data_IF_394710952180
#
_entry.id   IF_394710952180
#
_cell.length_a   1.000
_cell.length_b   1.000
_cell.length_c   1.000
_cell.angle_alpha   90.00
_cell.angle_beta   90.00
_cell.angle_gamma   90.00
#
_symmetry.space_group_name_H-M   'P 1'
#
loop_
_entity.id
_entity.type
_entity.pdbx_description
1 polymer ?
#
# COMPACT_ATOMS: atom_id res chain seq x y z
N UNK A 1 14.35 30.54 6.84
CA UNK A 1 13.73 29.53 6.70
C UNK A 1 14.40 28.20 5.93
N UNK A 2 14.35 27.34 6.21
CA UNK A 2 14.93 26.20 5.58
C UNK A 2 14.33 25.70 4.45
N UNK A 3 15.04 26.03 3.10
CA UNK A 3 14.37 25.63 1.60
C UNK A 3 14.34 24.40 1.81
N UNK A 4 12.75 23.79 2.02
CA UNK A 4 12.04 22.60 1.31
C UNK A 4 11.88 22.74 0.05
N UNK A 5 12.62 20.87 -0.39
CA UNK A 5 12.51 20.23 -1.58
C UNK A 5 11.02 19.62 -1.74
N UNK A 6 10.84 20.18 -3.06
CA UNK A 6 9.59 19.30 -3.76
C UNK A 6 9.73 18.06 -4.35
N UNK A 7 9.05 16.52 -4.38
CA UNK A 7 8.96 15.61 -5.39
C UNK A 7 8.11 15.22 -5.45
N UNK A 8 7.64 14.62 -6.52
CA UNK A 8 6.34 13.72 -6.96
C UNK A 8 6.84 12.15 -7.20
N UNK A 9 6.44 11.05 -6.93
CA UNK A 9 6.30 10.05 -6.90
C UNK A 9 4.91 9.47 -7.02
N UNK A 10 4.75 8.84 -8.58
CA UNK A 10 3.40 8.07 -9.07
C UNK A 10 3.92 6.84 -9.26
N UNK A 11 2.39 6.42 -8.86
CA UNK A 11 2.44 4.61 -8.40
C UNK A 11 1.33 4.68 -9.68
N UNK A 12 2.12 3.28 -10.76
CA UNK A 12 1.40 3.16 -12.22
C UNK A 12 0.78 1.68 -11.88
N UNK A 13 -0.12 1.35 -10.41
CA UNK A 13 -0.52 0.02 -10.28
C UNK A 13 -1.54 -0.26 -11.52
N UNK A 14 -1.55 -1.73 -11.11
CA UNK A 14 -3.12 -2.84 -12.24
C UNK A 14 -4.55 -2.09 -11.73
N UNK A 15 -4.43 -1.82 -10.57
CA UNK A 15 -6.20 -1.08 -10.38
C UNK A 15 -6.09 -0.25 -10.73
N UNK A 16 -5.35 0.77 -10.30
CA UNK A 16 -5.07 2.20 -10.72
C UNK A 16 -3.65 3.21 -10.15
N UNK A 17 -3.69 4.13 -11.03
CA UNK A 17 -2.97 5.28 -10.44
C UNK A 17 -2.88 6.20 -9.59
N UNK A 18 -1.75 5.60 -8.36
CA UNK A 18 -1.51 6.62 -7.00
C UNK A 18 -0.53 8.13 -7.82
N UNK A 19 -0.57 9.61 -7.21
CA UNK A 19 0.50 10.32 -7.31
C UNK A 19 0.36 10.75 -5.89
N UNK A 20 1.35 10.91 -5.42
CA UNK A 20 2.12 11.62 -3.87
C UNK A 20 2.95 12.60 -3.83
N UNK A 21 2.69 13.88 -3.33
CA UNK A 21 3.32 14.96 -3.04
C UNK A 21 3.99 14.58 -2.03
N UNK A 22 5.48 14.76 -2.24
CA UNK A 22 6.37 15.21 -0.64
C UNK A 22 7.00 15.71 -0.85
N UNK A 23 7.50 16.93 0.92
CA UNK A 23 8.27 17.48 0.86
C UNK A 23 9.37 17.43 2.13
N UNK A 24 10.75 17.68 1.37
CA UNK A 24 11.43 17.09 2.10
C UNK A 24 12.71 18.18 2.76
N UNK A 25 13.15 18.53 4.07
CA UNK A 25 14.38 19.28 4.36
C UNK A 25 15.22 19.04 3.58
N UNK A 26 16.30 19.88 3.33
CA UNK A 26 18.03 19.36 2.69
C UNK A 26 18.67 20.68 3.78
N UNK A 27 19.79 20.37 4.02
CA UNK A 27 20.59 19.09 3.57
C UNK A 27 20.52 17.87 4.28
N UNK A 28 19.78 17.72 5.54
CA UNK A 28 19.49 16.29 6.58
C UNK A 28 18.82 15.72 6.59
N UNK A 29 17.78 15.51 5.20
CA UNK A 29 16.90 14.62 4.56
C UNK A 29 15.71 14.28 6.44
N UNK A 30 16.15 14.77 7.16
CA UNK A 30 15.86 14.20 8.65
C UNK A 30 13.76 14.68 8.68
N UNK A 31 12.98 15.20 7.65
CA UNK A 31 11.88 14.97 7.67
C UNK A 31 10.87 15.00 6.28
N UNK A 32 10.34 13.87 5.67
CA UNK A 32 9.57 13.83 4.71
C UNK A 32 8.19 13.90 5.23
N UNK A 33 7.62 14.52 4.57
CA UNK A 33 6.20 14.93 4.42
C UNK A 33 5.26 14.48 3.59
N UNK A 34 4.38 14.15 3.41
CA UNK A 34 3.06 13.85 2.22
C UNK A 34 1.86 15.01 2.70
N UNK A 35 2.20 15.88 1.56
CA UNK A 35 1.64 17.21 1.22
C UNK A 35 0.20 16.95 0.76
N UNK A 36 0.08 15.78 -0.13
CA UNK A 36 -1.24 15.49 -0.43
C UNK A 36 -0.84 14.29 -1.32
N UNK A 37 -1.98 13.16 -1.71
CA UNK A 37 -1.92 12.30 -2.41
C UNK A 37 -3.23 12.42 -3.36
N UNK A 38 -3.56 11.50 -4.29
CA UNK A 38 -4.53 11.18 -4.89
C UNK A 38 -4.49 9.66 -6.12
N UNK A 39 -5.66 9.09 -5.74
CA UNK A 39 -5.91 7.81 -6.85
C UNK A 39 -6.91 8.36 -8.14
N UNK A 40 -6.29 7.34 -8.91
CA UNK A 40 -7.28 7.74 -10.44
C UNK A 40 -7.28 6.25 -10.97
N UNK A 41 -8.58 6.39 -11.60
CA UNK A 41 -9.00 4.74 -11.91
C UNK A 41 -9.46 5.01 -13.61
N UNK A 42 -9.06 4.02 -14.51
CA UNK A 42 -8.18 2.44 -14.35
C UNK A 42 -7.08 3.16 -14.16
N UNK A 43 -6.22 1.89 -13.51
CA UNK A 43 -4.49 1.88 -13.89
C UNK A 43 -4.14 2.27 -15.61
N UNK A 44 -3.19 2.68 -15.70
CA UNK A 44 -2.55 2.58 -17.06
C UNK A 44 -2.37 1.33 -18.08
N UNK A 45 -2.43 0.59 -17.58
CA UNK A 45 -2.47 -0.72 -18.21
C UNK A 45 -3.62 -0.96 -18.73
N UNK A 46 -4.51 -0.28 -18.46
CA UNK A 46 -6.43 -0.23 -18.96
C UNK A 46 -5.82 -0.02 -20.71
N UNK A 47 -5.34 0.91 -20.71
CA UNK A 47 -4.80 1.64 -22.13
C UNK A 47 -4.22 0.44 -23.39
N UNK A 48 -3.98 -0.73 -22.80
CA UNK A 48 -3.54 -1.81 -23.26
C UNK A 48 -4.41 -2.58 -23.77
N UNK A 49 -5.59 -3.05 -22.93
CA UNK A 49 -7.16 -3.60 -22.79
C UNK A 49 -7.83 -3.19 -23.38
N UNK A 50 -7.97 -2.41 -24.08
CA UNK A 50 -9.08 -1.31 -25.14
C UNK A 50 -8.83 -2.07 -26.42
N UNK A 51 -9.84 -2.85 -27.10
CA UNK A 51 -9.88 -2.68 -27.97
C UNK A 51 -9.73 -1.63 -29.05
N UNK A 52 -8.57 -1.73 -30.30
CA UNK A 52 -8.39 -1.14 -31.14
C UNK A 52 -9.28 -0.05 -31.93
N UNK A 53 -9.37 0.84 -31.76
CA UNK A 53 -10.49 1.34 -32.90
C UNK A 53 -9.71 2.38 -33.99
N UNK A 54 -8.68 2.59 -33.95
CA UNK A 54 -7.58 3.69 -34.67
C UNK A 54 -6.36 3.01 -35.67
N UNK A 55 -6.05 3.42 -36.83
CA UNK A 55 -5.19 3.25 -37.86
C UNK A 55 -3.70 2.59 -37.32
N UNK A 56 -3.25 3.05 -35.66
CA UNK A 56 -2.39 2.11 -35.40
C UNK A 56 -2.78 2.16 -33.68
N UNK A 57 -2.65 0.64 -33.18
CA UNK A 57 -2.44 0.32 -31.75
C UNK A 57 -1.94 0.82 -31.08
N UNK A 58 -0.84 1.29 -31.36
CA UNK A 58 0.85 1.44 -30.49
C UNK A 58 0.20 3.59 -30.13
N UNK A 59 0.24 3.84 -31.47
CA UNK A 59 -0.07 5.45 -31.12
C UNK A 59 -1.60 6.03 -30.32
N UNK A 60 -2.61 4.70 -30.27
CA UNK A 60 -3.77 4.93 -29.28
C UNK A 60 -3.94 4.79 -27.99
N UNK A 61 -2.58 3.52 -27.60
CA UNK A 61 -2.29 3.30 -26.38
C UNK A 61 -1.65 4.37 -25.79
N UNK A 62 -0.52 4.99 -26.02
CA UNK A 62 0.62 6.62 -25.71
C UNK A 62 -0.64 7.42 -25.57
N UNK A 63 -1.68 7.70 -26.79
CA UNK A 63 -2.11 9.18 -26.60
C UNK A 63 -3.05 8.58 -25.13
N UNK A 64 -3.35 7.40 -25.45
CA UNK A 64 -4.34 7.02 -24.02
C UNK A 64 -3.71 7.44 -22.56
N UNK A 65 -2.21 6.82 -22.09
CA UNK A 65 -1.96 6.91 -21.24
C UNK A 65 -1.52 8.48 -20.84
N UNK A 66 -1.14 9.27 -22.10
CA UNK A 66 -0.87 10.62 -22.18
C UNK A 66 -2.28 11.39 -21.70
N UNK A 67 -2.98 10.80 -21.96
CA UNK A 67 -4.56 11.73 -21.07
C UNK A 67 -4.32 10.93 -20.05
N UNK A 68 -4.86 10.19 -19.68
CA UNK A 68 -5.00 9.87 -18.10
C UNK A 68 -4.14 10.26 -17.46
N UNK A 69 -3.06 10.14 -17.87
CA UNK A 69 -1.61 11.14 -17.10
C UNK A 69 -1.99 12.11 -17.28
N UNK A 70 -1.97 13.12 -18.14
CA UNK A 70 -2.25 14.42 -18.30
C UNK A 70 -3.07 15.26 -16.99
N UNK A 71 -4.29 14.03 -17.11
CA UNK A 71 -5.36 15.01 -16.36
C UNK A 71 -5.01 14.56 -14.84
N UNK A 72 -3.94 13.25 -14.09
CA UNK A 72 -3.36 13.15 -12.49
C UNK A 72 -2.37 14.29 -12.37
N UNK A 73 -1.45 14.59 -13.69
CA UNK A 73 -1.20 15.76 -13.30
C UNK A 73 -1.42 16.96 -13.04
N UNK A 74 -3.04 17.72 -13.71
CA UNK A 74 -3.45 19.17 -13.98
C UNK A 74 -4.06 18.83 -12.40
N UNK A 75 -4.44 17.68 -11.95
CA UNK A 75 -5.00 17.59 -10.51
C UNK A 75 -4.11 17.93 -9.32
N UNK A 76 -2.54 17.32 -9.88
CA UNK A 76 -1.25 17.56 -8.88
C UNK A 76 -1.17 18.58 -8.83
N UNK A 77 -1.22 20.07 -9.70
CA UNK A 77 -1.06 21.12 -10.09
C UNK A 77 -2.22 22.27 -9.17
N UNK A 78 -3.65 21.49 -9.04
CA UNK A 78 -4.65 22.18 -7.99
C UNK A 78 -4.03 21.75 -6.47
N UNK A 79 -3.63 20.58 -6.17
CA UNK A 79 -3.41 19.95 -5.25
C UNK A 79 -2.15 21.13 -4.34
N UNK A 80 -1.40 21.08 -5.09
CA UNK A 80 -0.44 22.36 -4.92
C UNK A 80 -0.43 23.44 -4.29
N UNK A 81 -1.28 24.31 -5.12
CA UNK A 81 -1.96 25.41 -5.49
C UNK A 81 -2.89 25.10 -3.42
N UNK A 82 -3.68 24.36 -3.45
CA UNK A 82 -4.57 24.40 -2.81
C UNK A 82 -3.91 23.79 -0.68
N UNK A 83 -2.40 23.48 -1.45
CA UNK A 83 -1.71 23.58 0.11
C UNK A 83 -0.53 24.28 0.11
N UNK A 84 -0.36 25.40 -1.11
CA UNK A 84 0.36 26.47 -0.83
C UNK A 84 1.84 26.13 -0.72
N UNK A 85 2.58 24.37 -1.51
CA UNK A 85 3.42 23.75 -1.86
C UNK A 85 4.16 24.54 -3.50
N UNK A 86 5.06 24.82 -3.47
CA UNK A 86 6.14 25.40 -4.45
C UNK A 86 6.25 23.76 -5.17
N UNK A 87 5.48 23.88 -6.63
CA UNK A 87 5.73 21.87 -7.23
C UNK A 87 6.24 22.59 -9.10
N UNK A 88 6.08 23.98 -9.53
CA UNK A 88 6.62 23.95 -10.60
C UNK A 88 8.43 23.77 -10.49
N UNK A 89 8.58 22.72 -11.51
CA UNK A 89 10.24 21.89 -11.58
C UNK A 89 9.80 21.24 -10.56
N UNK A 90 9.16 20.50 -9.88
CA UNK A 90 9.37 19.20 -9.14
C UNK A 90 9.58 18.41 -9.88
N UNK A 91 10.82 17.24 -9.25
CA UNK A 91 11.04 16.10 -10.11
C UNK A 91 9.80 15.06 -10.18
N UNK A 92 9.31 14.78 -11.14
CA UNK A 92 8.56 13.48 -11.41
C UNK A 92 9.04 11.83 -11.28
N UNK A 93 8.82 11.17 -10.66
CA UNK A 93 9.37 9.57 -10.75
C UNK A 93 7.95 8.66 -10.98
N UNK A 94 8.30 8.22 -12.56
CA UNK A 94 6.92 7.48 -12.43
C UNK A 94 7.21 6.22 -12.34
N UNK A 95 6.73 5.21 -11.72
CA UNK A 95 7.18 3.81 -11.69
C UNK A 95 6.07 3.15 -11.86
N UNK A 96 5.72 1.88 -12.82
CA UNK A 96 5.28 0.93 -13.28
C UNK A 96 5.40 -0.22 -12.37
N UNK A 97 4.15 -0.86 -12.01
CA UNK A 97 4.18 -2.43 -10.73
C UNK A 97 3.40 -2.99 -11.82
N UNK A 98 2.97 -4.35 -11.32
CA UNK A 98 2.79 -5.56 -11.46
C UNK A 98 1.67 -5.48 -13.30
N UNK A 99 0.89 -4.38 -13.46
CA UNK A 99 -0.13 -4.50 -14.14
C UNK A 99 0.40 -4.03 -15.67
N UNK A 100 1.66 -3.24 -15.77
CA UNK A 100 2.54 -3.78 -16.50
C UNK A 100 3.72 -4.38 -16.88
N UNK A 101 4.33 -4.84 -15.85
CA UNK A 101 4.74 -6.27 -16.33
C UNK A 101 4.34 -7.67 -16.82
N UNK A 102 2.64 -7.61 -16.51
CA UNK A 102 1.58 -8.06 -17.16
C UNK A 102 1.78 -8.08 -18.75
N UNK A 103 1.90 -7.11 -19.43
CA UNK A 103 1.78 -6.75 -20.30
C UNK A 103 2.65 -6.63 -21.52
N UNK A 104 2.46 -7.05 -22.61
CA UNK A 104 3.57 -7.19 -24.25
C UNK A 104 4.70 -6.15 -23.89
N UNK A 105 5.91 -6.48 -24.36
CA UNK A 105 6.86 -5.59 -24.03
C UNK A 105 6.15 -4.31 -25.26
N UNK A 106 5.92 -4.03 -26.08
CA UNK A 106 5.40 -2.91 -27.08
C UNK A 106 4.35 -2.19 -26.50
N UNK A 107 3.40 -2.90 -25.82
CA UNK A 107 2.62 -2.43 -25.18
C UNK A 107 3.16 -1.45 -23.97
N UNK A 108 3.65 -1.94 -23.12
CA UNK A 108 4.47 -1.27 -21.81
C UNK A 108 5.16 -0.27 -22.51
N UNK A 109 5.96 -0.39 -23.30
CA UNK A 109 6.72 1.06 -23.93
C UNK A 109 5.93 1.94 -24.13
N UNK A 110 4.93 1.43 -25.07
CA UNK A 110 3.82 2.46 -25.29
C UNK A 110 3.46 3.59 -24.49
N UNK A 111 3.09 2.76 -23.67
CA UNK A 111 2.60 2.95 -22.08
C UNK A 111 3.70 4.30 -21.29
N UNK A 112 4.44 3.46 -21.48
CA UNK A 112 5.96 4.40 -21.00
C UNK A 112 6.27 5.84 -21.31
N UNK A 113 5.93 5.57 -22.58
CA UNK A 113 6.70 7.14 -23.81
C UNK A 113 5.25 7.62 -23.57
N UNK A 114 3.74 7.44 -23.70
CA UNK A 114 2.56 8.29 -23.46
C UNK A 114 2.93 9.12 -21.98
N UNK A 115 3.41 8.27 -21.29
CA UNK A 115 3.29 8.85 -19.61
C UNK A 115 4.71 9.61 -19.20
N UNK A 116 5.83 9.69 -20.54
CA UNK A 116 6.74 10.40 -20.36
C UNK A 116 6.62 11.79 -20.97
N UNK A 117 5.96 11.27 -22.03
CA UNK A 117 5.41 12.82 -23.04
C UNK A 117 4.37 14.02 -22.01
N UNK A 118 3.36 13.30 -21.21
CA UNK A 118 2.37 13.85 -20.39
C UNK A 118 3.36 14.53 -19.04
N UNK A 119 4.40 14.35 -18.85
CA UNK A 119 5.13 14.94 -17.83
C UNK A 119 6.12 15.83 -18.38
N UNK A 120 6.63 15.57 -19.54
CA UNK A 120 7.38 16.99 -20.49
C UNK A 120 6.28 17.77 -20.89
N UNK A 121 4.92 18.08 -20.74
CA UNK A 121 4.25 19.02 -21.29
C UNK A 121 3.61 19.99 -19.94
N UNK A 122 3.88 19.13 -18.87
CA UNK A 122 3.41 19.58 -17.30
C UNK A 122 4.22 20.91 -16.94
N UNK A 123 3.51 21.57 -16.19
CA UNK A 123 5.08 22.10 -15.24
C UNK A 123 5.98 21.74 -14.59
N UNK A 124 5.45 20.07 -14.21
CA UNK A 124 6.95 19.75 -13.59
C UNK A 124 8.27 19.15 -14.42
N UNK A 125 9.14 18.54 -13.76
CA UNK A 125 10.14 18.52 -14.72
C UNK A 125 10.31 16.67 -13.90
N UNK A 126 10.52 15.77 -16.12
CA UNK A 126 11.05 14.65 -16.39
C UNK A 126 12.86 14.64 -15.61
N UNK A 127 12.83 14.29 -14.43
CA UNK A 127 14.33 13.67 -13.87
C UNK A 127 14.78 12.48 -14.66
N UNK A 128 13.56 11.48 -14.67
CA UNK A 128 14.38 10.23 -14.80
C UNK A 128 12.68 9.30 -15.97
N UNK A 129 13.25 8.90 -16.79
CA UNK A 129 12.04 8.07 -17.73
C UNK A 129 11.29 7.30 -17.07
N UNK A 130 9.82 7.63 -17.00
CA UNK A 130 8.95 6.48 -16.80
C UNK A 130 9.35 5.03 -17.12
N UNK A 131 9.06 3.94 -15.60
CA UNK A 131 9.79 2.71 -15.85
C UNK A 131 8.88 1.37 -15.36
N UNK A 132 9.07 0.37 -15.63
CA UNK A 132 8.41 -0.70 -14.61
C UNK A 132 8.82 -0.99 -13.71
N UNK A 133 9.02 -0.91 -12.65
CA UNK A 133 9.59 -1.22 -11.40
C UNK A 133 9.89 -2.53 -11.58
N UNK A 134 10.82 -3.05 -11.51
CA UNK A 134 11.12 -4.94 -10.69
C UNK A 134 10.31 -4.90 -9.52
N UNK A 135 9.53 -5.99 -9.65
CA UNK A 135 9.44 -7.08 -8.20
C UNK A 135 10.39 -6.70 -6.68
N UNK A 136 11.20 -6.77 -7.06
CA UNK A 136 11.74 -7.00 -5.63
C UNK A 136 12.67 -5.59 -5.25
N UNK A 137 12.66 -4.30 -6.43
CA UNK A 137 12.80 -2.93 -5.41
C UNK A 137 11.23 -2.68 -5.17
N UNK A 138 10.07 -3.26 -6.01
CA UNK A 138 8.65 -3.26 -4.98
C UNK A 138 8.37 -3.64 -3.85
N UNK A 139 9.23 -4.50 -4.00
CA UNK A 139 9.22 -5.11 -2.48
C UNK A 139 9.94 -4.64 -1.07
N UNK A 140 11.14 -4.04 -1.81
CA UNK A 140 12.69 -3.43 -0.85
C UNK A 140 12.09 -2.20 -0.43
N UNK A 141 10.86 -1.18 -1.43
CA UNK A 141 10.49 0.18 -1.29
C UNK A 141 9.36 -0.30 -0.21
N UNK A 142 8.70 -0.86 -0.34
CA UNK A 142 7.74 -1.53 1.04
C UNK A 142 8.32 -2.07 2.12
N UNK A 143 9.46 -2.40 2.43
CA UNK A 143 10.16 -2.58 3.36
C UNK A 143 10.73 -1.23 3.67
N UNK A 144 11.43 -0.55 3.22
CA UNK A 144 12.06 1.11 3.55
C UNK A 144 10.90 1.99 4.11
N UNK A 145 9.46 1.82 3.34
CA UNK A 145 8.78 2.58 3.96
C UNK A 145 8.16 2.34 5.35
N UNK A 146 7.85 0.64 5.51
CA UNK A 146 7.77 0.39 6.54
C UNK A 146 8.07 1.05 7.87
N UNK A 147 9.60 0.00 7.58
CA UNK A 147 10.50 0.13 8.76
C UNK A 147 11.29 1.83 8.91
N UNK A 148 11.26 2.86 7.71
CA UNK A 148 11.05 4.13 7.96
C UNK A 148 10.33 4.77 8.54
N UNK A 149 9.14 4.78 8.62
CA UNK A 149 8.12 5.03 9.71
C UNK A 149 7.88 4.68 10.91
N UNK A 150 8.10 2.68 10.81
CA UNK A 150 8.38 2.70 12.00
C UNK A 150 9.96 3.43 13.00
N UNK A 151 10.41 3.74 12.67
CA UNK A 151 11.54 4.26 12.96
C UNK A 151 12.60 3.27 13.34
N UNK A 152 12.84 2.20 12.68
CA UNK A 152 13.12 0.97 12.97
C UNK A 152 14.41 0.91 11.55
N UNK A 153 14.46 1.78 10.74
CA UNK A 153 15.98 1.71 9.75
C UNK A 153 17.57 1.53 10.19
N UNK A 154 17.62 2.40 11.66
CA UNK A 154 18.61 2.26 11.79
C UNK A 154 19.01 1.50 13.21
N UNK A 155 18.03 0.30 13.22
CA UNK A 155 17.78 -0.59 14.71
C UNK A 155 18.50 -1.42 14.07
N UNK A 156 18.87 -2.59 15.61
CA UNK A 156 19.16 -3.86 14.76
C UNK A 156 18.17 -4.70 14.34
N UNK A 157 18.32 -5.77 13.48
CA UNK A 157 17.45 -6.50 12.57
C UNK A 157 16.66 -6.45 13.39
N UNK A 158 16.86 -7.34 14.41
CA UNK A 158 15.95 -7.94 15.42
C UNK A 158 14.88 -7.27 15.59
N UNK A 159 14.78 -5.67 15.24
CA UNK A 159 13.67 -4.89 15.57
C UNK A 159 13.04 -3.85 14.48
N UNK A 160 13.46 -4.84 13.19
CA UNK A 160 12.91 -4.88 11.89
C UNK A 160 12.03 -5.94 11.56
N UNK A 161 10.95 -5.05 10.82
CA UNK A 161 9.30 -5.81 10.28
C UNK A 161 9.85 -6.90 8.85
N UNK A 162 9.60 -7.68 9.07
CA UNK A 162 8.68 -8.46 7.55
C UNK A 162 7.57 -7.43 7.10
N UNK A 163 7.65 -7.42 6.35
CA UNK A 163 6.58 -6.57 5.13
C UNK A 163 5.71 -7.35 4.02
N UNK A 164 4.98 -7.78 4.14
CA UNK A 164 3.44 -8.59 2.95
C UNK A 164 3.00 -7.42 2.24
N UNK A 165 3.27 -7.49 0.71
CA UNK A 165 2.35 -6.71 0.10
C UNK A 165 1.62 -7.31 -0.64
N UNK A 166 -0.18 -6.94 -0.90
CA UNK A 166 -0.49 -7.96 -1.93
C UNK A 166 -0.84 -6.79 -3.01
N UNK A 167 -1.05 -6.56 -4.38
CA UNK A 167 -1.55 -5.72 -5.04
C UNK A 167 -2.83 -6.50 -5.62
N UNK A 168 -3.11 -5.87 -6.51
CA UNK A 168 -3.87 -6.40 -8.08
C UNK A 168 -3.16 -7.92 -8.53
N UNK A 169 -2.02 -7.21 -9.20
CA UNK A 169 -1.68 -8.05 -10.17
C UNK A 169 -0.49 -9.30 -9.62
N UNK A 170 -0.05 -8.74 -8.52
CA UNK A 170 1.49 -9.52 -7.68
C UNK A 170 1.18 -9.28 -6.07
N UNK A 171 2.14 -10.25 -5.14
CA UNK A 171 2.64 -10.24 -4.04
C UNK A 171 4.13 -10.29 -3.60
N UNK A 172 4.12 -9.34 -2.61
CA UNK A 172 5.62 -9.09 -2.41
C UNK A 172 5.84 -9.57 -0.80
N UNK A 173 7.42 -10.01 -0.71
CA UNK A 173 8.05 -9.90 0.90
C UNK A 173 9.26 -9.54 0.94
N UNK A 174 9.47 -8.74 1.61
CA UNK A 174 10.58 -8.47 2.25
C UNK A 174 10.85 -8.10 3.38
N UNK A 175 12.40 -8.86 3.94
CA UNK A 175 12.64 -8.95 5.36
C UNK A 175 14.28 -9.01 5.58
N UNK A 176 15.02 -8.82 6.77
CA UNK A 176 16.35 -8.85 6.73
C UNK A 176 16.50 -10.62 7.13
N UNK A 177 17.14 -11.37 6.23
CA UNK A 177 17.28 -12.56 6.75
C UNK A 177 18.09 -13.11 7.99
N UNK A 178 17.64 -14.02 9.06
CA UNK A 178 18.95 -14.61 10.05
C UNK A 178 20.66 -14.53 9.64
N UNK A 179 20.59 -15.45 8.22
CA UNK A 179 21.48 -15.24 7.63
C UNK A 179 21.92 -14.98 6.14
N UNK A 180 22.94 -13.78 5.65
CA UNK A 180 22.71 -13.53 4.22
C UNK A 180 23.64 -14.54 3.72
N UNK A 181 22.79 -15.32 3.57
CA UNK A 181 23.46 -16.70 2.29
C UNK A 181 23.49 -16.34 0.79
N UNK A 182 24.17 -15.96 -0.11
CA UNK A 182 24.30 -16.14 -1.18
C UNK A 182 23.22 -16.85 -2.20
N UNK A 183 22.78 -18.12 -1.56
CA UNK A 183 22.37 -19.03 -2.52
C UNK A 183 20.86 -19.03 -2.47
N UNK A 184 20.42 -17.48 -1.58
CA UNK A 184 19.09 -17.70 -1.75
C UNK A 184 19.16 -16.51 -2.63
N UNK A 185 17.99 -16.71 -4.03
CA UNK A 185 17.77 -15.51 -5.13
C UNK A 185 16.80 -14.84 -4.65
N UNK A 186 16.89 -13.49 -5.15
CA UNK A 186 16.51 -12.49 -4.20
C UNK A 186 16.92 -11.70 -3.31
N UNK A 187 18.13 -12.25 -2.74
CA UNK A 187 18.97 -11.06 -1.91
C UNK A 187 19.02 -9.97 -2.43
N UNK A 188 18.93 -9.13 -1.84
CA UNK A 188 18.88 -7.34 -2.40
C UNK A 188 20.35 -6.92 -1.37
N UNK A 189 21.22 -6.29 -1.66
CA UNK A 189 22.62 -5.51 -0.71
C UNK A 189 21.94 -3.69 -0.97
N UNK A 190 21.72 -3.39 0.08
CA UNK A 190 21.43 -1.98 0.70
C UNK A 190 22.24 -1.63 0.48
N UNK A 191 22.75 -0.16 0.60
CA UNK A 191 24.52 0.83 0.31
C UNK A 191 24.71 1.28 1.42
N UNK A 192 25.13 1.62 1.62
CA UNK A 192 26.56 1.72 2.61
C UNK A 192 25.19 2.79 3.56
N UNK A 193 24.87 3.91 2.63
CA UNK A 193 24.13 5.15 2.79
C UNK A 193 22.99 4.71 3.78
N UNK A 194 22.28 3.36 3.59
CA UNK A 194 21.17 2.61 4.06
C UNK A 194 21.70 1.50 4.79
N UNK A 195 22.97 1.86 5.62
CA UNK A 195 23.63 0.46 6.71
C UNK A 195 23.55 -0.30 6.06
N UNK A 196 24.25 -0.44 5.09
CA UNK A 196 24.54 -1.93 3.76
C UNK A 196 24.13 -3.13 4.25
N UNK A 197 22.74 -2.94 4.59
CA UNK A 197 21.86 -4.69 5.23
C UNK A 197 21.60 -5.41 3.99
N UNK A 198 21.63 -6.64 4.13
CA UNK A 198 21.18 -7.17 3.25
C UNK A 198 19.77 -7.72 3.46
N UNK A 199 18.83 -8.11 2.52
CA UNK A 199 17.35 -8.01 2.52
C UNK A 199 17.48 -9.22 1.61
N UNK A 200 16.26 -9.87 2.07
CA UNK A 200 15.27 -10.96 0.57
C UNK A 200 14.14 -9.92 0.70
N UNK A 201 14.23 -9.55 -0.54
CA UNK A 201 13.60 -8.83 -1.43
C UNK A 201 12.81 -9.55 -2.65
N UNK A 202 11.45 -10.13 -2.84
CA UNK A 202 10.97 -10.43 -3.54
C UNK A 202 9.52 -10.51 -4.01
N UNK A 203 9.02 -10.26 -5.42
CA UNK A 203 7.72 -10.09 -6.16
C UNK A 203 7.21 -11.29 -6.58
N UNK A 204 6.20 -11.95 -6.60
CA UNK A 204 5.67 -13.06 -7.04
C UNK A 204 4.31 -12.39 -8.26
N UNK A 205 4.87 -12.12 -9.49
CA UNK A 205 3.70 -11.82 -10.56
C UNK A 205 2.56 -13.34 -10.47
N UNK A 206 1.52 -12.96 -10.53
CA UNK A 206 0.38 -13.72 -11.14
C UNK A 206 -0.29 -13.85 -9.40
N UNK A 207 0.22 -13.37 -8.62
CA UNK A 207 -0.22 -13.73 -7.21
C UNK A 207 -1.06 -12.80 -6.54
N UNK A 208 -1.03 -11.68 -7.30
CA UNK A 208 -2.06 -10.29 -6.59
C UNK A 208 -3.27 -11.09 -6.62
N UNK A 209 -4.33 -10.29 -6.04
CA UNK A 209 -5.65 -10.44 -5.43
C UNK A 209 -6.28 -11.27 -7.28
N UNK A 210 -6.54 -9.56 -7.76
CA UNK A 210 -6.78 -10.27 -9.30
C UNK A 210 -6.93 -11.31 -10.06
N UNK A 211 -5.41 -11.31 -10.46
CA UNK A 211 -4.47 -12.37 -11.24
C UNK A 211 -5.04 -13.95 -10.66
N UNK A 212 -4.74 -13.86 -9.12
CA UNK A 212 -4.64 -15.08 -8.50
C UNK A 212 -6.13 -15.67 -8.34
N UNK A 213 -7.16 -14.80 -8.19
CA UNK A 213 -8.85 -15.09 -8.61
C UNK A 213 -9.11 -15.61 -9.82
N UNK A 214 -8.64 -15.18 -10.83
CA UNK A 214 -9.40 -14.96 -12.37
C UNK A 214 -8.31 -16.72 -12.46
N UNK A 215 -6.91 -17.09 -12.10
CA UNK A 215 -6.56 -17.74 -12.56
C UNK A 215 -6.87 -18.89 -11.80
N UNK A 216 -6.79 -19.00 -10.28
CA UNK A 216 -7.92 -20.22 -9.82
C UNK A 216 -9.28 -20.68 -10.06
N UNK A 217 -10.23 -19.87 -10.75
CA UNK A 217 -11.32 -20.00 -11.33
C UNK A 217 -11.48 -20.39 -13.22
N UNK A 218 -9.97 -19.94 -13.51
CA UNK A 218 -9.83 -20.69 -14.60
C UNK A 218 -9.39 -21.92 -14.60
N UNK A 219 -8.65 -22.50 -13.48
CA UNK A 219 -8.38 -23.70 -13.57
C UNK A 219 -9.21 -24.85 -12.96
N UNK A 220 -10.56 -24.44 -12.61
CA UNK A 220 -11.82 -25.22 -11.93
C UNK A 220 -11.88 -26.55 -13.15
N UNK A 221 -12.00 -27.54 -12.42
CA UNK A 221 -12.93 -28.81 -13.41
C UNK A 221 -13.57 -29.84 -12.77
N UNK A 222 -13.71 -29.12 -11.63
CA UNK A 222 -14.79 -30.01 -10.81
C UNK A 222 -16.56 -29.67 -11.31
N UNK A 223 -17.40 -31.09 -10.94
CA UNK A 223 -18.65 -30.22 -11.18
C UNK A 223 -19.26 -29.56 -10.28
N UNK A 224 -20.24 -28.36 -10.69
CA UNK A 224 -21.17 -27.64 -9.80
C UNK A 224 -20.26 -26.15 -9.50
N UNK A 225 -20.62 -25.49 -8.69
CA UNK A 225 -20.18 -24.11 -8.26
C UNK A 225 -18.94 -23.97 -7.71
N UNK A 226 -17.68 -23.66 -8.01
CA UNK A 226 -16.63 -23.21 -7.75
C UNK A 226 -16.76 -22.44 -6.52
N UNK A 227 -15.64 -23.28 -5.69
CA UNK A 227 -15.90 -23.19 -4.13
C UNK A 227 -15.08 -21.82 -3.45
N UNK A 228 -14.56 -20.88 -4.30
CA UNK A 228 -14.05 -19.55 -3.92
C UNK A 228 -15.43 -18.14 -4.50
N UNK A 229 -16.10 -18.84 -5.19
CA UNK A 229 -17.54 -18.12 -5.94
C UNK A 229 -18.56 -18.01 -4.48
N UNK A 230 -18.99 -16.89 -3.97
CA UNK A 230 -19.73 -16.43 -2.89
C UNK A 230 -21.55 -17.00 -3.21
N UNK A 231 -22.37 -17.64 -2.86
CA UNK A 231 -21.86 -18.39 -1.57
C UNK A 231 -20.59 -19.37 -1.88
N UNK A 232 -19.95 -20.01 -1.40
CA UNK A 232 -19.14 -20.86 -1.21
C UNK A 232 -18.39 -21.51 0.07
N UNK A 233 -17.71 -22.35 0.01
CA UNK A 233 -16.77 -22.66 0.96
C UNK A 233 -15.40 -22.79 1.03
N UNK A 234 -15.33 -22.29 1.97
CA UNK A 234 -13.64 -21.94 2.40
C UNK A 234 -12.55 -22.95 2.68
N UNK A 235 -12.77 -24.15 2.46
CA UNK A 235 -11.68 -25.51 2.65
C UNK A 235 -11.52 -25.38 1.15
N UNK A 236 -12.67 -25.71 0.65
CA UNK A 236 -13.14 -26.07 -1.13
C UNK A 236 -12.16 -25.20 -1.56
N UNK A 237 -12.26 -23.63 -1.67
CA UNK A 237 -11.21 -22.87 -2.00
C UNK A 237 -9.86 -22.55 -1.52
N UNK A 238 -9.39 -22.97 -0.17
CA UNK A 238 -8.19 -23.12 0.61
C UNK A 238 -7.82 -24.08 -0.21
N UNK A 239 -7.92 -25.32 -1.02
CA UNK A 239 -7.39 -26.55 -1.34
C UNK A 239 -7.71 -26.11 -3.21
N UNK A 240 -7.88 -25.61 -3.37
CA UNK A 240 -7.77 -24.96 -4.71
C UNK A 240 -6.85 -23.85 -5.00
N UNK A 241 -6.68 -22.94 -4.34
CA UNK A 241 -5.66 -22.11 -3.99
C UNK A 241 -4.82 -22.37 -3.51
N UNK A 242 -4.35 -23.81 -2.43
CA UNK A 242 -2.93 -24.10 -2.22
C UNK A 242 -2.66 -24.68 -3.56
N UNK A 243 -3.43 -25.65 -4.64
CA UNK A 243 -3.48 -26.39 -5.93
C UNK A 243 -2.13 -25.74 -7.23
N UNK A 244 -2.90 -24.31 -6.78
CA UNK A 244 -2.63 -22.98 -7.91
C UNK A 244 -1.39 -22.62 -7.43
N UNK A 245 -1.01 -22.03 -6.10
CA UNK A 245 0.50 -22.20 -5.20
C UNK A 245 1.47 -22.79 -6.09
N UNK A 246 0.77 -23.79 -5.20
CA UNK A 246 2.08 -25.36 -5.64
C UNK A 246 2.57 -25.63 -7.32
N UNK A 247 1.02 -25.21 -8.13
CA UNK A 247 1.72 -25.83 -9.52
C UNK A 247 2.63 -24.55 -9.75
N UNK A 248 2.21 -23.11 -9.57
CA UNK A 248 3.06 -22.33 -10.06
C UNK A 248 4.09 -21.89 -9.48
N UNK A 249 4.68 -22.95 -8.26
CA UNK A 249 6.17 -22.87 -7.36
C UNK A 249 6.86 -23.81 -8.27
N UNK A 250 5.87 -24.97 -8.76
CA UNK A 250 6.82 -26.74 -9.42
C UNK A 250 7.23 -26.06 -10.32
N UNK A 251 6.27 -25.64 -11.58
CA UNK A 251 6.21 -25.94 -12.58
C UNK A 251 6.83 -24.62 -13.66
N UNK A 252 6.62 -23.26 -13.03
CA UNK A 252 6.89 -22.06 -13.49
C UNK A 252 5.52 -21.49 -14.54
N UNK A 253 4.85 -22.52 -14.07
CA UNK A 253 3.66 -22.89 -14.99
C UNK A 253 2.71 -21.23 -14.99
N UNK A 254 3.14 -20.94 -15.04
CA UNK A 254 2.44 -18.96 -15.13
C UNK A 254 3.21 -18.26 -16.75
N UNK A 255 4.29 -19.26 -16.99
CA UNK A 255 4.94 -18.45 -17.96
C UNK A 255 5.69 -17.43 -17.34
N UNK A 256 5.87 -16.81 -15.75
CA UNK A 256 6.37 -16.28 -14.98
C UNK A 256 7.86 -16.68 -14.17
N UNK A 257 8.28 -17.97 -15.15
CA UNK A 257 9.28 -18.45 -14.22
C UNK A 257 9.41 -19.34 -12.91
N UNK A 258 10.27 -19.80 -12.36
CA UNK A 258 10.47 -20.54 -11.53
C UNK A 258 10.55 -19.33 -10.38
N UNK A 259 9.57 -19.53 -9.19
CA UNK A 259 9.71 -18.44 -8.49
C UNK A 259 11.24 -19.02 -7.02
N UNK A 260 11.36 -18.29 -6.83
CA UNK A 260 12.65 -18.23 -5.84
C UNK A 260 11.81 -18.96 -4.13
N UNK A 261 12.85 -19.82 -3.77
CA UNK A 261 12.34 -20.38 -2.49
C UNK A 261 12.24 -19.09 -1.35
N UNK A 262 11.54 -18.76 -0.34
CA UNK A 262 11.84 -18.16 0.65
C UNK A 262 12.34 -18.59 1.57
N UNK A 263 13.53 -17.77 2.41
CA UNK A 263 14.13 -17.95 3.49
C UNK A 263 13.56 -18.11 4.39
N UNK A 264 13.27 -18.81 5.59
CA UNK A 264 12.41 -18.71 6.73
C UNK A 264 12.91 -17.02 7.56
N UNK A 265 11.31 -16.95 8.03
CA UNK A 265 11.42 -15.96 8.69
C UNK A 265 12.50 -15.97 9.92
N UNK A 266 12.86 -14.89 10.69
CA UNK A 266 13.74 -15.18 11.50
C UNK A 266 12.86 -15.27 12.84
N UNK A 267 12.97 -15.92 13.70
CA UNK A 267 12.20 -16.36 15.04
C UNK A 267 11.87 -14.89 15.39
N UNK A 268 10.50 -14.81 16.04
CA UNK A 268 10.09 -13.70 16.41
C UNK A 268 10.13 -12.32 15.68
N UNK A 269 10.68 -11.99 14.49
CA UNK A 269 10.43 -11.39 13.61
C UNK A 269 8.62 -10.80 13.73
N UNK A 270 8.25 -9.47 13.64
CA UNK A 270 7.53 -9.00 13.29
C UNK A 270 6.78 -9.13 12.16
N UNK A 271 5.76 -9.18 11.56
CA UNK A 271 5.06 -8.98 10.41
C UNK A 271 4.23 -8.21 10.24
N UNK A 272 4.13 -7.00 8.99
CA UNK A 272 3.53 -6.59 8.64
C UNK A 272 2.79 -6.54 7.25
N UNK A 273 1.16 -6.64 7.37
CA UNK A 273 0.87 -6.71 5.90
C UNK A 273 0.24 -5.54 5.59
N UNK A 274 0.06 -4.88 4.04
CA UNK A 274 -0.35 -3.62 2.91
C UNK A 274 -0.83 -4.01 2.29
N UNK A 275 -1.89 -3.44 1.91
CA UNK A 275 -2.95 -3.21 1.01
C UNK A 275 -4.21 -4.72 0.92
N UNK A 276 -4.16 -5.42 0.09
CA UNK A 276 -4.86 -6.43 0.59
C UNK A 276 -5.22 -7.49 1.47
N UNK A 277 -4.12 -7.48 2.31
CA UNK A 277 -3.78 -7.88 3.54
C UNK A 277 -4.86 -6.95 4.23
N UNK A 278 -4.58 -5.98 4.55
CA UNK A 278 -5.78 -4.66 5.21
C UNK A 278 -6.80 -5.28 5.23
N UNK A 279 -7.17 -4.93 3.64
CA UNK A 279 -8.67 -5.32 3.01
C UNK A 279 -9.42 -6.36 3.33
N UNK A 280 -8.44 -7.60 3.08
CA UNK A 280 -9.02 -9.14 3.76
C UNK A 280 -9.78 -8.77 5.35
N UNK A 281 -8.28 -8.40 6.16
CA UNK A 281 -8.96 -8.01 7.78
C UNK A 281 -9.86 -7.34 7.95
N UNK A 282 -10.12 -6.21 7.17
CA UNK A 282 -11.48 -5.51 7.21
C UNK A 282 -12.66 -6.41 6.88
N UNK A 283 -12.93 -6.88 5.53
CA UNK A 283 -13.65 -7.46 5.05
C UNK A 283 -13.91 -8.66 5.63
N UNK A 284 -12.41 -9.46 7.12
CA UNK A 284 -13.16 -10.64 8.32
C UNK A 284 -13.72 -10.05 8.98
N UNK A 285 -13.82 -8.79 9.03
CA UNK A 285 -14.24 -8.58 10.54
C UNK A 285 -15.60 -7.56 10.30
N UNK A 286 -16.36 -7.87 9.18
CA UNK A 286 -17.71 -7.07 9.19
C UNK A 286 -17.53 -5.90 8.65
N UNK A 287 -16.40 -5.29 8.19
CA UNK A 287 -16.24 -3.82 7.71
C UNK A 287 -15.44 -3.09 8.67
N UNK A 288 -15.13 -3.97 9.88
CA UNK A 288 -14.37 -2.86 11.10
C UNK A 288 -13.27 -3.47 11.12
N UNK A 289 -12.08 -3.08 10.64
CA UNK A 289 -10.67 -3.91 11.45
C UNK A 289 -10.49 -3.64 12.68
N UNK A 290 -10.53 -2.76 13.37
CA UNK A 290 -11.03 -2.53 14.79
C UNK A 290 -11.05 -3.87 15.58
N UNK A 291 -12.32 -3.85 15.26
CA UNK A 291 -12.60 -5.74 15.61
C UNK A 291 -11.89 -6.84 15.84
N UNK A 292 -11.04 -6.92 14.94
CA UNK A 292 -9.50 -8.14 14.90
C UNK A 292 -8.63 -7.69 16.14
N UNK A 293 -7.83 -8.75 16.27
CA UNK A 293 -6.89 -8.94 18.14
C UNK A 293 -5.61 -8.12 17.49
N UNK A 294 -5.35 -7.52 18.52
CA UNK A 294 -4.10 -6.81 18.04
C UNK A 294 -3.31 -7.29 19.08
N UNK A 295 -1.55 -7.32 19.11
CA UNK A 295 -0.64 -7.70 19.06
C UNK A 295 0.00 -6.50 20.15
N UNK A 296 -0.16 -6.89 21.98
CA UNK A 296 0.12 -5.93 22.72
C UNK A 296 2.14 -6.20 23.15
N UNK A 297 2.57 -7.23 22.28
CA UNK A 297 3.77 -6.85 22.13
C UNK A 297 4.63 -6.58 20.57
N UNK A 298 3.31 -5.47 20.05
CA UNK A 298 3.81 -5.14 18.67
C UNK A 298 5.15 -3.46 19.14
N UNK A 299 5.93 -3.54 18.12
CA UNK A 299 6.86 -2.41 18.97
C UNK A 299 6.15 -1.14 18.98
N UNK A 300 6.43 0.04 19.52
CA UNK A 300 5.42 1.12 20.25
C UNK A 300 5.90 1.61 18.41
N UNK A 301 7.03 2.14 17.98
CA UNK A 301 6.92 2.84 17.03
C UNK A 301 5.91 2.60 15.60
N UNK A 302 5.65 1.09 15.51
CA UNK A 302 4.45 1.01 14.24
C UNK A 302 3.53 1.28 14.83
N UNK A 303 2.80 0.96 16.15
CA UNK A 303 1.86 1.80 16.82
C UNK A 303 1.53 3.09 16.90
N UNK A 304 2.50 4.22 16.76
CA UNK A 304 2.29 5.26 16.90
C UNK A 304 2.69 5.78 15.37
N UNK A 305 3.44 5.06 14.52
CA UNK A 305 3.06 4.98 13.19
C UNK A 305 1.67 5.03 12.56
N UNK A 306 0.90 4.44 13.16
CA UNK A 306 -0.71 3.66 13.07
C UNK A 306 -1.71 5.01 13.55
N UNK A 307 -0.63 5.27 14.85
CA UNK A 307 -1.23 5.92 15.43
C UNK A 307 -2.75 5.12 16.92
N UNK A 308 -2.67 4.04 16.67
CA UNK A 308 -2.88 2.80 17.42
C UNK A 308 -2.89 1.40 17.10
N UNK A 309 -2.45 0.71 18.51
CA UNK A 309 -2.26 -0.69 18.16
C UNK A 309 -3.04 -1.33 16.74
N UNK A 310 -2.47 -1.34 15.22
CA UNK A 310 -2.42 -1.76 14.53
C UNK A 310 -3.90 -3.46 14.69
N UNK A 311 -4.67 -3.66 13.87
CA UNK A 311 -4.94 -4.88 14.11
C UNK A 311 -4.01 -6.43 13.27
N UNK A 312 -4.05 -7.37 14.30
CA UNK A 312 -2.97 -8.21 14.10
C UNK A 312 -3.58 -9.65 14.27
N UNK A 313 -4.29 -10.11 13.63
CA UNK A 313 -4.85 -11.74 13.65
C UNK A 313 -3.97 -12.73 13.06
N UNK A 314 -3.85 -13.71 14.02
CA UNK A 314 -3.13 -15.10 13.51
C UNK A 314 -3.98 -16.19 12.17
N UNK A 315 -3.15 -16.33 11.84
CA UNK A 315 -3.57 -17.37 10.67
C UNK A 315 -5.34 -18.29 10.78
N UNK A 316 -4.45 -18.73 12.00
CA UNK A 316 -6.34 -19.73 12.28
C UNK A 316 -7.19 -18.95 12.77
N UNK A 317 -6.91 -17.54 13.49
CA UNK A 317 -8.07 -16.33 13.65
C UNK A 317 -8.53 -16.09 11.96
N UNK A 318 -7.95 -15.70 11.80
CA UNK A 318 -8.37 -15.45 9.88
C UNK A 318 -9.09 -16.81 9.43
N UNK A 319 -8.52 -17.47 9.24
CA UNK A 319 -9.62 -19.08 8.39
C UNK A 319 -10.80 -19.19 9.42
N UNK A 320 -11.12 -18.86 10.97
CA UNK A 320 -12.30 -19.24 11.49
C UNK A 320 -13.34 -18.06 10.86
N UNK A 321 -12.95 -16.69 10.47
CA UNK A 321 -13.27 -15.78 9.86
C UNK A 321 -13.78 -16.16 8.50
N UNK A 322 -13.13 -16.78 7.74
CA UNK A 322 -13.17 -16.44 6.46
C UNK A 322 -14.09 -17.87 5.93
N UNK A 323 -14.34 -19.22 6.47
CA UNK A 323 -15.57 -19.97 6.56
C UNK A 323 -16.81 -19.29 6.41
N UNK A 324 -16.86 -18.14 7.73
CA UNK A 324 -18.23 -17.55 7.42
C UNK A 324 -18.21 -16.49 6.51
N UNK A 325 -17.17 -15.82 5.96
CA UNK A 325 -17.34 -15.04 4.91
C UNK A 325 -17.83 -15.58 3.53
N UNK A 326 -16.95 -17.23 3.09
CA UNK A 326 -17.58 -17.29 2.03
C UNK A 326 -18.84 -18.18 2.17
N UNK A 327 -19.06 -18.36 3.38
CA UNK A 327 -20.78 -18.90 3.09
C UNK A 327 -21.63 -17.83 3.06
N UNK A 328 -21.00 -16.17 3.18
CA UNK A 328 -22.14 -15.41 2.65
C UNK A 328 -22.96 -15.26 1.08
N UNK A 329 -23.88 -15.05 0.51
CA UNK A 329 -24.42 -14.67 -0.86
C UNK A 329 -23.08 -13.07 -0.93
N UNK A 330 -23.17 -12.37 -2.21
CA UNK A 330 -22.19 -10.88 -2.17
C UNK A 330 -23.55 -10.34 -1.47
N UNK A 331 -24.38 -10.25 -1.78
CA UNK A 331 -25.56 -9.28 -1.30
C UNK A 331 -25.94 -9.38 0.29
N UNK A 332 -25.44 -10.73 0.61
CA UNK A 332 -25.37 -10.53 2.41
C UNK A 332 -23.97 -10.13 3.27
N UNK A 333 -23.12 -9.98 2.29
CA UNK A 333 -21.55 -9.64 2.91
C UNK A 333 -21.75 -7.98 2.18
N UNK A 334 -22.79 -7.97 1.47
CA UNK A 334 -22.44 -6.06 1.27
C UNK A 334 -23.13 -5.69 2.45
N UNK A 335 -24.30 -6.10 2.90
CA UNK A 335 -24.83 -6.33 4.10
C UNK A 335 -24.10 -6.18 5.78
N UNK A 336 -23.54 -7.29 5.38
CA UNK A 336 -22.55 -7.54 7.06
C UNK A 336 -21.60 -6.21 7.01
N UNK A 337 -20.86 -5.61 5.55
CA UNK A 337 -20.22 -5.00 5.34
C UNK A 337 -20.62 -3.68 5.90
N UNK A 338 -22.17 -3.04 5.41
CA UNK A 338 -23.12 -2.32 5.31
C UNK A 338 -23.28 -0.93 5.92
N UNK A 339 -22.04 -0.86 7.39
CA UNK A 339 -22.30 0.76 7.02
C UNK A 339 -21.14 1.42 7.69
N UNK A 340 -20.23 0.70 7.61
CA UNK A 340 -18.53 0.65 8.40
C UNK A 340 -17.75 1.23 6.60
N UNK A 341 -17.86 0.93 5.84
CA UNK A 341 -17.05 1.08 4.94
C UNK A 341 -17.75 1.58 3.83
N UNK A 342 -16.79 3.92 4.08
CA UNK A 342 -17.10 4.43 3.55
C UNK A 342 -16.29 4.30 1.41
N UNK A 343 -15.76 3.23 1.49
CA UNK A 343 -15.16 2.89 0.05
C UNK A 343 -16.08 1.97 -0.49
N UNK A 344 -16.98 2.61 -2.01
CA UNK A 344 -17.69 2.31 -2.55
C UNK A 344 -17.43 1.42 -3.06
N UNK A 345 -15.62 1.32 -3.63
CA UNK A 345 -15.08 0.39 -4.58
C UNK A 345 -14.27 -0.96 -3.56
N UNK A 346 -14.20 -0.97 -2.79
CA UNK A 346 -13.93 -2.39 -1.83
C UNK A 346 -15.21 -3.21 -2.16
N UNK A 347 -16.24 -2.23 -2.07
CA UNK A 347 -17.83 -2.91 -2.35
C UNK A 347 -17.96 -3.61 -3.88
N UNK A 348 -17.51 -3.01 -4.98
CA UNK A 348 -17.91 -3.58 -6.28
C UNK A 348 -16.74 -4.58 -6.81
N UNK A 349 -15.57 -4.30 -6.45
CA UNK A 349 -14.74 -5.05 -7.39
C UNK A 349 -13.80 -5.97 -6.23
N UNK A 350 -13.66 -5.76 -5.08
CA UNK A 350 -12.94 -6.83 -4.09
C UNK A 350 -13.86 -7.76 -4.12
N UNK A 351 -15.25 -7.72 -3.44
CA UNK A 351 -16.24 -8.68 -2.64
C UNK A 351 -16.48 -9.67 -3.58
N UNK A 352 -16.26 -9.91 -4.86
CA UNK A 352 -17.01 -11.00 -5.50
C UNK A 352 -15.41 -12.01 -5.36
N UNK A 353 -14.19 -11.45 -4.88
CA UNK A 353 -13.12 -11.84 -4.75
C UNK A 353 -12.57 -12.66 -3.32
N UNK A 354 -13.17 -11.79 -2.75
CA UNK A 354 -12.97 -12.36 -0.68
C UNK A 354 -12.93 -13.41 -0.39
N UNK A 355 -13.42 -14.25 -0.92
CA UNK A 355 -13.28 -15.81 -0.37
C UNK A 355 -11.94 -15.96 -1.12
N UNK A 356 -11.78 -15.76 -2.06
CA UNK A 356 -10.59 -16.38 -2.28
C UNK A 356 -9.00 -15.57 -1.37
N UNK A 357 -8.99 -13.94 -1.45
CA UNK A 357 -8.46 -13.22 -1.14
C UNK A 357 -7.86 -13.70 0.37
N UNK A 358 -9.31 -14.09 0.87
CA UNK A 358 -8.88 -14.33 2.25
C UNK A 358 -8.22 -16.07 2.45
N UNK A 359 -8.93 -16.87 1.43
CA UNK A 359 -7.86 -17.95 1.30
C UNK A 359 -6.55 -17.93 0.50
N UNK A 360 -6.32 -17.29 0.18
CA UNK A 360 -4.93 -16.82 -1.09
C UNK A 360 -3.75 -16.29 0.52
N UNK A 361 -4.16 -15.36 1.21
CA UNK A 361 -3.47 -14.29 2.22
C UNK A 361 -2.88 -15.73 3.16
N UNK A 362 -4.10 -16.97 3.84
CA UNK A 362 -3.77 -17.75 4.82
C UNK A 362 -2.66 -18.53 3.65
N UNK A 363 -2.95 -19.13 2.82
CA UNK A 363 -2.32 -20.00 2.24
C UNK A 363 -0.66 -19.46 1.38
N UNK A 364 -0.63 -18.34 0.97
CA UNK A 364 0.79 -17.84 1.08
C UNK A 364 1.57 -17.57 1.91
N UNK A 365 0.42 -17.01 2.99
CA UNK A 365 1.67 -16.80 4.25
C UNK A 365 2.34 -17.66 5.05
N UNK A 366 1.50 -18.98 4.58
CA UNK A 366 1.75 -20.63 5.76
C UNK A 366 2.58 -21.15 4.85
N UNK A 367 1.97 -20.85 3.64
CA UNK A 367 2.90 -22.01 2.79
C UNK A 367 4.19 -21.84 2.09
N UNK A 368 3.86 -20.40 1.74
CA UNK A 368 5.47 -19.80 0.53
C UNK A 368 6.23 -18.77 1.72
N UNK A 369 5.42 -17.89 2.75
CA UNK A 369 6.01 -17.31 3.60
C UNK A 369 7.13 -17.61 4.64
N UNK A 370 6.09 -18.64 5.40
CA UNK A 370 6.90 -19.65 6.39
C UNK A 370 6.00 -18.84 7.81
N UNK A 371 4.76 -18.04 7.48
CA UNK A 371 4.42 -17.12 8.95
C UNK A 371 3.47 -18.51 9.66
N UNK A 372 3.93 -18.72 11.04
CA UNK A 372 3.59 -19.93 11.75
C UNK A 372 2.25 -19.72 12.18
N UNK A 373 1.36 -20.70 12.75
CA UNK A 373 -0.10 -20.09 13.08
C UNK A 373 -0.35 -19.87 14.32
N UNK A 374 1.50 -19.17 15.07
CA UNK A 374 1.33 -18.52 16.07
C UNK A 374 1.67 -16.76 16.13
N UNK A 375 1.93 -16.57 14.86
CA UNK A 375 2.22 -15.14 14.76
C UNK A 375 1.57 -14.34 14.37
N UNK A 376 1.42 -13.60 14.51
CA UNK A 376 0.42 -12.32 14.27
C UNK A 376 1.02 -11.70 12.98
N UNK A 377 0.06 -11.61 12.04
CA UNK A 377 0.43 -10.24 11.19
C UNK A 377 -0.31 -9.06 11.40
N UNK A 378 0.56 -8.21 11.76
CA UNK A 378 -0.21 -6.54 11.54
C UNK A 378 -0.34 -6.37 10.64
N UNK A 379 -1.72 -5.82 10.20
CA UNK A 379 -2.47 -4.87 8.98
C UNK A 379 -2.10 -3.35 9.26
N UNK A 380 -1.91 -2.63 8.25
CA UNK A 380 -2.18 -1.30 8.32
C UNK A 380 -2.68 -0.40 6.76
N UNK A 381 -3.59 -0.11 6.66
CA UNK A 381 -3.83 1.07 5.70
C UNK A 381 -3.07 1.97 5.09
N UNK A 382 -3.04 2.81 6.57
CA UNK A 382 -2.07 3.98 6.38
C UNK A 382 -0.72 3.55 7.52
N UNK A 383 0.28 4.68 7.21
CA UNK A 383 1.26 4.59 8.16
C UNK A 383 1.43 5.84 8.21
N UNK A 384 1.52 6.64 9.45
CA UNK A 384 1.24 8.19 9.53
C UNK A 384 0.87 8.81 8.71
N UNK A 385 -0.26 8.29 8.32
CA UNK A 385 -1.13 8.94 7.45
C UNK A 385 -0.52 8.79 5.63
N UNK A 386 0.34 8.26 5.68
CA UNK A 386 0.90 8.30 4.28
C UNK A 386 0.36 6.22 3.57
N UNK A 387 -0.67 6.77 2.32
CA UNK A 387 -1.24 5.63 1.95
C UNK A 387 -0.07 4.68 1.98
N UNK A 388 -0.73 3.37 2.50
CA UNK A 388 0.57 2.26 2.31
C UNK A 388 0.87 1.67 1.25
N UNK A 389 1.66 2.12 0.85
CA UNK A 389 2.25 1.97 -1.07
C UNK A 389 3.71 2.06 -0.78
N UNK A 390 4.35 1.37 -1.67
CA UNK A 390 6.18 1.69 -1.96
C UNK A 390 6.42 3.13 -2.13
N UNK A 391 5.46 4.16 -2.41
CA UNK A 391 5.62 5.11 -3.04
C UNK A 391 6.87 6.04 -1.83
N UNK A 392 6.50 5.90 -0.75
CA UNK A 392 7.65 6.54 0.02
C UNK A 392 8.40 5.95 0.34
N UNK A 393 8.32 4.63 -0.07
CA UNK A 393 9.89 3.99 0.41
C UNK A 393 10.89 4.25 -0.64
N UNK A 394 10.14 4.26 -1.52
CA UNK A 394 10.95 4.72 -3.53
C UNK A 394 11.41 6.37 -2.92
N UNK A 395 10.60 7.13 -2.38
CA UNK A 395 11.32 8.65 -2.33
C UNK A 395 12.39 8.47 -0.85
N UNK A 396 12.55 7.76 0.34
CA UNK A 396 13.83 7.35 0.85
C UNK A 396 14.77 6.50 0.25
N UNK A 397 14.40 6.29 -0.75
CA UNK A 397 15.65 5.36 -1.62
C UNK A 397 16.25 6.48 -2.61
N UNK A 398 15.34 7.50 -3.15
CA UNK A 398 16.26 8.33 -4.14
C UNK A 398 16.55 9.16 -3.64
N UNK A 399 16.35 9.24 -2.43
CA UNK A 399 16.99 10.54 -1.46
C UNK A 399 18.35 9.87 -0.86
N UNK A 400 18.37 8.61 -0.49
CA UNK A 400 19.74 7.92 0.35
C UNK A 400 20.41 8.20 -1.00
N UNK A 401 19.69 7.45 -2.37
CA UNK A 401 21.26 7.16 -3.09
C UNK A 401 21.51 8.68 -4.02
N UNK A 402 20.57 9.62 -4.04
CA UNK A 402 20.50 11.28 -4.55
C UNK A 402 22.01 12.33 -3.80
N UNK A 403 22.07 11.67 -2.57
CA UNK A 403 22.57 12.61 -1.61
C UNK A 403 24.02 12.15 -1.44
N UNK A 404 24.77 11.18 -2.20
CA UNK A 404 25.95 10.79 -2.39
C UNK A 404 27.28 11.04 -1.72
N UNK A 405 26.82 11.91 -0.54
CA UNK A 405 28.20 12.23 0.33
C UNK A 405 27.88 12.46 1.82
N UNK A 406 26.32 12.46 2.14
CA UNK A 406 26.19 12.23 3.72
C UNK A 406 25.18 11.27 4.32
N UNK A 407 25.25 10.04 4.28
CA UNK A 407 24.86 8.58 3.95
C UNK A 407 23.50 9.20 5.47
N UNK A 408 22.39 8.57 5.41
CA UNK A 408 21.80 7.88 6.55
C UNK A 408 21.73 7.43 7.89
N UNK A 409 23.17 6.97 7.46
CA UNK A 409 23.64 6.16 8.68
C UNK A 409 23.56 6.90 10.13
N UNK A 410 22.77 7.15 10.85
CA UNK A 410 22.74 7.92 12.22
C UNK A 410 21.91 8.61 12.04
N UNK A 411 20.90 9.20 10.84
CA UNK A 411 19.99 10.00 11.12
C UNK A 411 18.43 9.40 10.80
N UNK A 412 17.84 9.33 11.93
CA UNK A 412 16.80 9.19 11.92
C UNK A 412 15.59 9.48 10.96
N UNK A 413 15.42 8.93 9.95
CA UNK A 413 14.04 9.81 8.87
C UNK A 413 13.23 10.24 9.58
N UNK A 414 12.87 11.03 10.38
CA UNK A 414 11.61 11.68 10.56
C UNK A 414 10.67 11.61 9.82
N UNK A 415 9.59 10.66 9.91
CA UNK A 415 8.60 10.92 9.34
C UNK A 415 7.44 11.67 9.97
N UNK A 416 7.06 13.39 9.21
CA UNK A 416 5.61 14.13 10.57
C UNK A 416 4.95 13.92 9.69
N UNK A 417 3.72 13.49 10.42
CA UNK A 417 2.27 13.70 9.76
C UNK A 417 1.81 14.90 9.67
N UNK A 418 1.25 15.29 8.49
CA UNK A 418 0.56 16.47 8.51
C UNK A 418 0.20 17.05 9.41
N UNK A 419 0.64 18.17 10.29
CA UNK A 419 -0.34 18.94 11.07
C UNK A 419 -1.43 19.35 10.75
N UNK A 420 -2.83 18.55 10.96
CA UNK A 420 -4.41 18.98 10.46
C UNK A 420 -4.23 20.11 12.03
N UNK A 421 -4.29 21.49 11.54
CA UNK A 421 -3.65 22.73 12.50
C UNK A 421 -5.30 22.90 13.09
N UNK A 422 -5.15 22.62 14.64
CA UNK A 422 -6.58 22.32 15.31
C UNK A 422 -6.80 23.80 15.76
N UNK A 423 -6.45 24.96 14.94
CA UNK A 423 -6.67 26.31 14.88
C UNK A 423 -8.13 26.46 14.81
N UNK A 424 -8.69 25.92 14.04
CA UNK A 424 -10.69 26.38 13.98
C UNK A 424 -11.56 25.72 15.62
N UNK A 425 -10.56 25.06 16.34
CA UNK A 425 -11.27 24.66 17.24
C UNK A 425 -10.64 24.94 18.77
N UNK A 426 -9.51 25.51 19.03
CA UNK A 426 -9.33 26.80 19.46
C UNK A 426 -9.48 27.98 19.23
N UNK A 427 -10.08 28.69 17.72
CA UNK A 427 -10.93 29.93 17.63
C UNK A 427 -11.95 29.53 18.48
N UNK A 428 -12.56 28.88 17.97
CA UNK A 428 -14.02 28.70 18.36
C UNK A 428 -14.33 28.40 19.94
N UNK A 429 -13.51 27.93 20.71
CA UNK A 429 -13.45 28.11 21.75
C UNK A 429 -13.17 28.93 22.87
N UNK A 430 -12.43 29.91 22.05
CA UNK A 430 -11.60 31.29 22.63
C UNK A 430 -13.36 32.22 22.25
N UNK A 431 -13.65 32.45 20.47
CA UNK A 431 -15.20 33.12 20.77
C UNK A 431 -16.73 32.68 21.87
N UNK A 432 -16.34 30.90 22.09
CA UNK A 432 -17.06 30.51 22.74
C UNK A 432 -17.06 31.07 24.44
N UNK A 433 -15.90 31.19 24.48
CA UNK A 433 -15.50 31.90 25.84
C UNK A 433 -15.18 33.33 25.98
N UNK A 434 -15.24 34.40 24.69
CA UNK A 434 -15.75 35.61 24.91
C UNK A 434 -17.00 35.78 24.99
N UNK A 435 -18.33 34.64 24.27
CA UNK A 435 -19.33 35.65 24.39
C UNK A 435 -20.30 34.67 25.45
N UNK A 436 -19.54 33.45 26.10
CA UNK A 436 -20.10 33.71 27.53
C UNK A 436 -19.30 34.84 28.51
N UNK A 437 -18.58 35.56 28.47
CA UNK A 437 -17.81 36.45 29.35
C UNK A 437 -18.43 37.80 28.89
N UNK A 438 -19.22 38.05 27.98
CA UNK A 438 -19.80 39.16 27.21
C UNK A 438 -21.32 39.22 27.75
N UNK A 439 -22.06 37.80 27.56
CA UNK A 439 -22.85 37.55 28.16
C UNK A 439 -22.92 37.83 29.88
N UNK A 440 -22.29 37.45 30.52
CA UNK A 440 -21.63 37.40 31.78
C UNK A 440 -21.69 39.08 32.23
N UNK A 441 -21.08 39.94 31.65
CA UNK A 441 -21.52 41.36 32.01
C UNK A 441 -22.45 42.20 31.30
N UNK A 442 -23.13 41.78 30.92
CA UNK A 442 -24.88 41.98 30.27
C UNK A 442 -25.83 41.91 31.25
N UNK A 443 -25.56 41.30 32.23
CA UNK A 443 -26.81 40.43 33.50
C UNK A 443 -27.76 39.56 33.00
N UNK A 444 -27.30 38.59 31.84
CA UNK A 444 -27.77 37.68 31.81
C UNK A 444 -27.76 36.21 32.74
N UNK A 445 -28.24 36.26 33.53
CA UNK A 445 -27.97 34.74 34.56
C UNK A 445 -28.92 34.02 33.72
N UNK A 446 -28.20 32.63 33.13
CA UNK A 446 -28.79 31.03 33.06
C UNK A 446 -28.17 30.35 34.24
N UNK A 447 -29.31 29.47 35.12
CA UNK A 447 -28.60 28.54 35.16
C UNK A 447 -28.03 27.41 34.89
N UNK A 448 -26.98 26.90 35.33
CA UNK A 448 -25.88 26.23 34.78
C UNK A 448 -26.29 24.53 34.98
N UNK A 449 -27.36 24.25 35.45
CA UNK A 449 -27.42 23.00 35.64
C UNK A 449 -27.45 21.78 34.28
N UNK A 450 -27.57 22.15 33.51
CA UNK A 450 -28.35 21.11 32.27
C UNK A 450 -26.66 21.21 31.38
N UNK A 451 -25.46 21.29 31.67
CA UNK A 451 -24.71 21.59 30.53
C UNK A 451 -23.93 20.01 30.16
N UNK A 452 -24.10 19.33 30.19
CA UNK A 452 -22.88 18.21 30.12
C UNK A 452 -22.31 17.99 29.24
N UNK A 453 -20.78 18.23 29.34
CA UNK A 453 -19.46 18.20 28.39
C UNK A 453 -19.57 17.10 28.13
N UNK A 454 -19.71 16.09 27.05
CA UNK A 454 -19.16 15.22 26.62
C UNK A 454 -17.47 15.36 26.30
N UNK A 455 -16.69 14.95 26.82
CA UNK A 455 -15.56 15.01 27.01
C UNK A 455 -14.63 13.92 25.67
N UNK A 456 -15.10 14.62 24.44
CA UNK A 456 -14.27 13.96 23.05
C UNK A 456 -12.62 14.13 23.15
N UNK A 457 -11.98 13.16 23.45
CA UNK A 457 -10.89 13.00 23.90
C UNK A 457 -10.36 11.72 22.27
#
# INVERSE_FOLDING_TARGET
MATRTTAIVIDAGSSGSRAHLYTFGAPQLTTIREEWSMKRWPGLSACALKEPKAPSIEANISGCARKNLSHMLHDLEAGCRTKSVHCVGAPVYLRATAGLRLLQPQDRESILQGAAEAIRQSSFRLTSLPRTLPGSEEALYDWLMVNAAAGTLGAPRSATFAVLDMGGGSTQIAFEPASASPSFQGMQQLSSQMGGRALYAVSRLGFGMNEAHDSVLARWRGAGRHPCKLPGDYEGCRKEVSAFVRAAEEEGATGLGRQPRTPPLPPGMQVVGLDNFYFAVLALWGGDASRAPTDAAMPAGLADAVGRLPPAPTLPEMEARARRLCAFSEDALKLDLGGHTRDKKLKAEKLPKACTCAALIVVLAREVYGVTDEQRIAVAADIHGFDGSWALGAMVYEIAEGTGQNGLVGVGVIIVRPIVRPIIVAGALLLVGLAVSGLRRAGWGWPLSNVRLYSVL
#
